data_IF_579468937185
#
_entry.id   IF_579468937185
#
_cell.length_a   1.000
_cell.length_b   1.000
_cell.length_c   1.000
_cell.angle_alpha   90.00
_cell.angle_beta   90.00
_cell.angle_gamma   90.00
#
_symmetry.space_group_name_H-M   'P 1'
#
loop_
_entity.id
_entity.type
_entity.pdbx_description
1 polymer ?
#
# COMPACT_ATOMS: atom_id res chain seq x y z
N UNK A 1 22.18 -61.95 -15.83
CA UNK A 1 20.99 -62.38 -16.28
C UNK A 1 20.03 -62.41 -14.93
N UNK A 2 18.91 -61.52 -15.41
CA UNK A 2 18.17 -60.44 -16.04
C UNK A 2 16.81 -60.20 -14.78
N UNK A 3 16.93 -58.92 -14.68
CA UNK A 3 15.74 -58.56 -13.26
C UNK A 3 14.71 -58.16 -14.14
N UNK A 4 13.49 -59.11 -13.35
CA UNK A 4 12.34 -58.88 -13.90
C UNK A 4 11.64 -57.49 -13.31
N UNK A 5 11.58 -56.40 -14.73
CA UNK A 5 10.56 -55.43 -14.25
C UNK A 5 8.70 -55.76 -14.60
N UNK A 6 8.05 -55.57 -13.26
CA UNK A 6 6.79 -55.29 -13.65
C UNK A 6 5.71 -54.51 -14.37
N UNK A 7 5.41 -55.13 -15.33
CA UNK A 7 4.39 -54.29 -16.14
C UNK A 7 3.18 -53.65 -15.07
N UNK A 8 3.72 -52.14 -15.05
CA UNK A 8 2.43 -51.44 -14.45
C UNK A 8 0.94 -51.10 -15.27
N UNK A 9 0.42 -51.49 -15.02
CA UNK A 9 -1.07 -51.15 -15.62
C UNK A 9 -1.17 -49.63 -15.72
N UNK A 10 -1.71 -49.36 -16.80
CA UNK A 10 -2.06 -47.70 -17.84
C UNK A 10 -3.27 -48.34 -17.24
N UNK A 11 -3.88 -47.19 -17.16
CA UNK A 11 -5.93 -47.03 -16.65
C UNK A 11 -6.07 -46.48 -18.20
N UNK A 12 -6.97 -47.72 -19.22
CA UNK A 12 -7.47 -47.06 -20.16
C UNK A 12 -8.29 -45.91 -20.02
N UNK A 13 -8.09 -44.68 -20.59
CA UNK A 13 -9.44 -43.55 -20.57
C UNK A 13 -8.97 -42.60 -21.43
N UNK A 14 -9.09 -42.39 -23.04
CA UNK A 14 -8.93 -41.15 -24.15
C UNK A 14 -8.12 -42.42 -24.64
N UNK A 15 -8.87 -42.89 -26.18
CA UNK A 15 -8.35 -43.40 -27.63
C UNK A 15 -7.49 -41.78 -28.24
N UNK A 16 -6.11 -41.64 -28.07
CA UNK A 16 -5.25 -40.66 -28.50
C UNK A 16 -5.61 -41.15 -30.09
N UNK A 17 -5.91 -38.98 -31.00
CA UNK A 17 -5.53 -39.28 -32.41
C UNK A 17 -4.19 -40.06 -32.43
N UNK A 18 -4.59 -40.46 -33.98
CA UNK A 18 -3.03 -41.37 -34.51
C UNK A 18 -1.93 -39.66 -34.71
N UNK A 19 -2.43 -38.82 -34.87
CA UNK A 19 -1.61 -37.89 -35.26
C UNK A 19 -1.24 -37.25 -34.32
N UNK A 20 -2.05 -37.36 -32.99
CA UNK A 20 -1.19 -36.83 -31.36
C UNK A 20 -0.47 -37.66 -31.33
N UNK A 21 -0.03 -38.82 -31.46
CA UNK A 21 0.83 -40.01 -31.17
C UNK A 21 1.85 -39.88 -32.10
N UNK A 22 2.07 -39.40 -32.95
CA UNK A 22 3.33 -39.04 -33.94
C UNK A 22 3.63 -37.50 -33.39
N UNK A 23 2.89 -36.47 -33.11
CA UNK A 23 3.33 -35.32 -32.31
C UNK A 23 4.13 -35.72 -31.29
N UNK A 24 3.38 -36.19 -30.38
CA UNK A 24 3.93 -36.97 -28.86
C UNK A 24 5.48 -37.07 -29.76
N UNK A 25 5.28 -38.09 -30.24
CA UNK A 25 6.79 -38.97 -30.49
C UNK A 25 7.92 -38.12 -31.26
N UNK A 26 7.51 -37.20 -31.77
CA UNK A 26 8.31 -35.49 -32.21
C UNK A 26 8.87 -35.16 -30.79
N UNK A 27 8.09 -35.05 -30.03
CA UNK A 27 8.21 -33.98 -28.81
C UNK A 27 9.67 -34.87 -28.02
N UNK A 28 8.98 -36.60 -27.75
CA UNK A 28 10.14 -36.93 -27.20
C UNK A 28 10.79 -37.45 -27.23
N UNK A 29 11.69 -37.82 -28.66
CA UNK A 29 12.52 -37.95 -29.63
C UNK A 29 13.63 -36.95 -30.34
N UNK A 30 12.90 -35.57 -29.77
CA UNK A 30 13.55 -34.21 -30.50
C UNK A 30 13.84 -34.29 -31.86
N UNK A 31 12.88 -34.94 -32.64
CA UNK A 31 13.28 -34.71 -34.30
C UNK A 31 12.68 -33.34 -34.98
N UNK A 32 13.91 -32.28 -34.12
CA UNK A 32 13.61 -30.88 -35.41
C UNK A 32 13.39 -31.03 -36.65
N UNK A 33 13.93 -32.16 -37.41
CA UNK A 33 13.83 -32.34 -39.02
C UNK A 33 12.36 -31.98 -39.26
N UNK A 34 11.57 -33.12 -38.23
CA UNK A 34 10.30 -33.60 -38.78
C UNK A 34 9.13 -32.46 -38.41
N UNK A 35 9.67 -31.94 -36.89
CA UNK A 35 9.12 -30.70 -36.80
C UNK A 35 8.95 -29.48 -37.77
N UNK A 36 10.17 -29.18 -38.67
CA UNK A 36 10.17 -28.85 -39.54
C UNK A 36 9.57 -28.61 -41.25
N UNK A 37 8.81 -29.89 -41.14
CA UNK A 37 8.38 -30.65 -42.33
C UNK A 37 6.72 -30.33 -41.75
N UNK A 38 5.93 -30.10 -40.74
CA UNK A 38 4.73 -29.90 -39.80
C UNK A 38 3.80 -28.79 -40.44
N UNK A 39 2.86 -28.76 -41.49
CA UNK A 39 1.68 -27.73 -41.38
C UNK A 39 1.76 -26.76 -40.08
N UNK A 40 1.23 -25.69 -40.41
CA UNK A 40 0.78 -24.62 -40.00
C UNK A 40 -0.09 -25.22 -38.18
N UNK A 41 -1.22 -25.72 -38.60
CA UNK A 41 -1.63 -26.78 -37.78
C UNK A 41 -1.33 -27.54 -37.24
N UNK A 42 -0.69 -28.47 -37.82
CA UNK A 42 0.13 -29.38 -36.66
C UNK A 42 1.04 -28.70 -35.68
N UNK A 43 2.22 -27.56 -36.32
CA UNK A 43 2.94 -26.74 -35.53
C UNK A 43 2.24 -26.15 -34.08
N UNK A 44 0.60 -25.49 -34.00
CA UNK A 44 0.02 -25.25 -33.14
C UNK A 44 -0.26 -26.56 -31.54
N UNK A 45 -0.66 -27.57 -32.80
CA UNK A 45 -1.16 -28.59 -32.01
C UNK A 45 -0.36 -29.55 -31.15
N UNK A 46 1.23 -29.54 -31.75
CA UNK A 46 2.54 -29.92 -31.31
C UNK A 46 2.76 -28.52 -29.73
N UNK A 47 2.82 -27.42 -29.97
CA UNK A 47 3.08 -26.77 -29.21
C UNK A 47 1.84 -27.02 -28.07
N UNK A 48 1.08 -27.09 -28.21
CA UNK A 48 0.17 -27.57 -27.16
C UNK A 48 0.25 -28.52 -26.49
N UNK A 49 0.57 -29.83 -27.14
CA UNK A 49 0.71 -31.12 -27.16
C UNK A 49 2.10 -31.17 -26.15
N UNK A 50 2.97 -29.99 -26.31
CA UNK A 50 4.80 -29.88 -25.74
C UNK A 50 3.85 -28.98 -24.61
N UNK A 51 2.91 -28.18 -24.76
CA UNK A 51 2.30 -27.37 -22.97
C UNK A 51 1.80 -28.15 -22.20
N UNK A 52 0.96 -29.81 -22.53
CA UNK A 52 0.77 -30.59 -22.04
C UNK A 52 1.65 -31.46 -21.58
N UNK A 53 2.39 -32.22 -22.07
CA UNK A 53 3.46 -32.51 -21.54
C UNK A 53 4.38 -32.55 -20.82
N UNK A 54 4.56 -30.93 -20.80
CA UNK A 54 5.84 -30.40 -20.15
C UNK A 54 4.93 -30.24 -18.16
N UNK A 55 3.43 -29.83 -18.98
CA UNK A 55 2.50 -30.02 -17.06
C UNK A 55 2.28 -31.52 -16.89
N UNK A 56 2.15 -32.83 -17.23
CA UNK A 56 2.14 -34.21 -17.25
C UNK A 56 2.93 -34.64 -16.08
N UNK A 57 2.09 -34.61 -14.90
CA UNK A 57 2.56 -34.39 -13.21
C UNK A 57 3.04 -33.58 -12.85
N UNK A 58 2.83 -32.08 -13.45
CA UNK A 58 3.27 -31.04 -12.96
C UNK A 58 2.01 -30.21 -12.13
N UNK A 59 0.76 -30.95 -12.66
CA UNK A 59 -0.61 -30.60 -11.75
C UNK A 59 -0.82 -30.92 -10.51
N UNK A 60 -0.38 -32.21 -10.14
CA UNK A 60 -0.25 -32.30 -8.59
C UNK A 60 0.18 -31.72 -8.11
N UNK A 61 1.56 -31.35 -8.08
CA UNK A 61 2.64 -30.53 -7.76
C UNK A 61 2.29 -29.03 -7.90
N UNK A 62 1.72 -28.47 -8.80
CA UNK A 62 0.94 -27.18 -8.73
C UNK A 62 -0.09 -27.33 -7.79
N UNK A 63 -1.06 -28.05 -7.63
CA UNK A 63 -1.69 -28.25 -6.68
C UNK A 63 -1.67 -28.04 -5.20
N UNK A 64 -0.75 -29.34 -4.74
CA UNK A 64 0.05 -29.02 -3.49
C UNK A 64 0.94 -27.53 -3.00
N UNK A 65 1.56 -26.75 -4.09
CA UNK A 65 1.47 -25.62 -4.04
C UNK A 65 0.78 -24.46 -3.55
N UNK A 66 -0.49 -24.66 -4.47
CA UNK A 66 -1.47 -23.72 -3.95
C UNK A 66 -2.46 -24.31 -2.88
N UNK A 67 -2.72 -25.61 -2.35
CA UNK A 67 -3.36 -25.64 -1.46
C UNK A 67 -1.94 -25.39 -0.23
N UNK A 68 -0.57 -25.39 -0.19
CA UNK A 68 -0.28 -24.79 0.92
C UNK A 68 0.10 -23.34 0.87
N UNK A 69 -0.07 -22.43 -0.51
CA UNK A 69 -0.22 -20.94 -0.44
C UNK A 69 -1.46 -20.87 0.41
N UNK A 70 -2.55 -21.33 0.05
CA UNK A 70 -3.68 -21.12 0.33
C UNK A 70 -3.79 -21.06 2.25
N UNK A 71 -3.05 -22.09 2.71
CA UNK A 71 -3.18 -22.73 4.00
C UNK A 71 -2.52 -21.50 4.80
N UNK A 72 -0.62 -21.52 3.81
CA UNK A 72 0.01 -20.20 4.82
C UNK A 72 -0.40 -18.87 4.64
N UNK A 73 -1.38 -18.61 3.60
CA UNK A 73 -2.02 -16.92 3.72
C UNK A 73 -3.03 -16.78 4.49
N UNK A 74 -4.00 -17.77 5.02
CA UNK A 74 -4.75 -17.73 6.00
C UNK A 74 -4.36 -17.85 7.34
N UNK A 75 -3.09 -18.50 7.44
CA UNK A 75 -2.71 -19.04 8.83
C UNK A 75 -1.94 -17.32 8.88
N UNK A 76 -0.98 -16.49 8.31
CA UNK A 76 -0.46 -15.42 8.20
C UNK A 76 -1.40 -14.46 8.36
N UNK A 77 -2.56 -14.57 7.39
CA UNK A 77 -3.95 -13.44 8.21
C UNK A 77 -4.08 -13.14 9.50
N UNK A 78 -4.53 -14.31 10.31
CA UNK A 78 -5.05 -14.77 11.01
C UNK A 78 -3.87 -14.20 12.07
N UNK A 79 -2.36 -14.36 11.91
CA UNK A 79 -1.21 -14.29 13.12
C UNK A 79 -1.37 -12.25 12.52
N UNK A 80 -1.46 -11.80 11.89
CA UNK A 80 -1.17 -10.27 11.53
C UNK A 80 -2.17 -9.54 12.13
N UNK A 81 -3.67 -10.25 12.04
CA UNK A 81 -4.62 -9.72 12.94
C UNK A 81 -4.58 -10.27 14.30
N UNK A 82 -4.21 -10.95 14.69
CA UNK A 82 -3.51 -10.93 15.81
C UNK A 82 -2.69 -10.22 16.85
N UNK A 83 -1.49 -9.79 15.90
CA UNK A 83 -0.32 -9.12 16.16
C UNK A 83 -1.03 -7.78 16.46
N UNK A 84 -1.41 -6.98 14.97
CA UNK A 84 -2.41 -5.93 15.32
C UNK A 84 -3.23 -5.30 16.31
N UNK A 85 -4.12 -6.64 16.83
CA UNK A 85 -4.80 -6.06 18.18
C UNK A 85 -3.60 -6.44 19.79
N UNK A 86 -2.36 -7.12 19.70
CA UNK A 86 -2.13 -7.41 20.84
C UNK A 86 -0.85 -6.45 20.86
N UNK A 87 -0.19 -6.38 20.17
CA UNK A 87 1.09 -5.22 19.97
C UNK A 87 0.99 -4.40 18.68
N UNK A 88 -0.20 -3.23 19.22
CA UNK A 88 -0.54 -2.21 17.65
C UNK A 88 1.07 -1.36 17.15
N UNK A 89 1.63 -0.81 18.21
CA UNK A 89 3.06 0.12 18.05
C UNK A 89 4.02 -0.87 17.06
N UNK A 90 4.43 -1.76 17.38
CA UNK A 90 5.05 -3.04 17.01
C UNK A 90 4.85 -3.39 15.43
N UNK A 91 3.73 -4.16 15.18
CA UNK A 91 2.45 -4.29 14.14
C UNK A 91 3.15 -3.08 13.34
N UNK A 92 2.34 -1.64 13.67
CA UNK A 92 2.99 -0.65 12.94
C UNK A 92 3.72 -0.01 12.52
N UNK A 93 5.26 -0.39 13.28
CA UNK A 93 6.32 -0.11 12.38
C UNK A 93 7.07 -0.88 11.86
N UNK A 94 6.82 -2.32 11.95
CA UNK A 94 7.24 -3.45 10.70
C UNK A 94 6.37 -2.74 9.63
N UNK A 95 5.51 -3.21 9.72
CA UNK A 95 4.45 -2.80 8.67
C UNK A 95 5.06 -1.28 7.84
N UNK A 96 5.16 -0.15 8.66
CA UNK A 96 5.78 0.53 7.65
C UNK A 96 7.13 0.93 7.24
N UNK A 97 8.27 0.00 7.83
CA UNK A 97 9.46 -0.40 7.07
C UNK A 97 8.97 -1.20 6.24
N UNK A 98 8.37 -2.24 5.98
CA UNK A 98 8.03 -3.19 5.25
C UNK A 98 7.26 -2.43 3.74
N UNK A 99 6.08 -1.77 3.82
CA UNK A 99 5.80 -1.06 2.98
C UNK A 99 7.05 0.16 2.13
N UNK A 100 7.77 0.34 2.86
CA UNK A 100 9.24 1.03 2.18
C UNK A 100 9.47 0.66 1.63
N UNK A 101 9.90 -0.74 2.38
CA UNK A 101 11.54 -1.49 1.89
C UNK A 101 10.95 -2.74 0.49
N UNK A 102 10.17 -3.41 1.05
CA UNK A 102 9.52 -4.49 -0.17
C UNK A 102 9.35 -4.14 -1.10
N UNK A 103 8.54 -2.99 -1.81
CA UNK A 103 8.57 -2.32 -3.25
C UNK A 103 10.02 -1.83 -3.56
N UNK A 104 10.31 -1.54 -3.17
CA UNK A 104 12.18 -1.01 -3.44
C UNK A 104 12.72 -1.96 -3.77
N UNK A 105 13.02 -2.89 -2.99
CA UNK A 105 13.78 -4.02 -3.40
C UNK A 105 13.00 -4.87 -4.83
N UNK A 106 11.69 -4.87 -4.64
CA UNK A 106 11.12 -5.90 -6.03
C UNK A 106 11.15 -4.92 -7.16
N UNK A 107 11.30 -3.39 -7.02
CA UNK A 107 11.55 -2.52 -8.14
C UNK A 107 12.94 -2.38 -8.67
N UNK A 108 13.87 -2.38 -7.66
CA UNK A 108 15.18 -2.68 -8.24
C UNK A 108 15.83 -4.13 -8.80
N UNK A 109 14.98 -5.10 -7.95
CA UNK A 109 15.26 -6.31 -8.81
C UNK A 109 14.95 -6.37 -9.90
N UNK A 110 13.74 -5.98 -10.48
CA UNK A 110 12.62 -5.82 -11.62
C UNK A 110 13.58 -4.61 -12.77
N UNK A 111 14.48 -4.01 -12.41
CA UNK A 111 15.01 -2.15 -13.13
C UNK A 111 14.07 -1.47 -13.32
N UNK A 112 12.83 -1.10 -12.55
CA UNK A 112 11.81 -0.25 -12.59
C UNK A 112 12.35 0.96 -12.32
N UNK A 113 13.18 1.54 -13.21
CA UNK A 113 13.58 3.06 -12.74
C UNK A 113 12.38 4.15 -12.62
N UNK A 114 11.56 3.97 -13.25
CA UNK A 114 10.44 5.64 -13.15
C UNK A 114 9.86 5.48 -11.37
N UNK A 115 9.75 4.01 -11.00
CA UNK A 115 9.43 4.16 -9.66
C UNK A 115 10.29 4.26 -8.49
N UNK A 116 11.52 3.83 -8.78
CA UNK A 116 12.86 4.35 -8.29
C UNK A 116 13.13 5.72 -7.73
N UNK A 117 13.54 6.31 -9.02
CA UNK A 117 13.02 8.37 -9.04
C UNK A 117 12.51 8.55 -7.94
N UNK A 118 11.03 8.43 -8.72
CA UNK A 118 9.94 9.36 -7.66
C UNK A 118 9.83 9.00 -6.38
N UNK A 119 10.20 7.53 -5.73
CA UNK A 119 10.22 7.20 -4.67
C UNK A 119 11.37 7.84 -3.74
N UNK A 120 12.66 8.05 -4.64
CA UNK A 120 13.82 8.99 -4.00
C UNK A 120 13.15 9.87 -3.58
N UNK A 121 12.72 10.59 -4.48
CA UNK A 121 12.57 12.18 -4.46
C UNK A 121 11.10 12.32 -2.84
N UNK A 122 10.70 11.48 -3.35
CA UNK A 122 9.09 11.46 -2.09
C UNK A 122 10.07 11.46 -1.04
N UNK A 123 10.96 10.07 -0.82
CA UNK A 123 11.92 9.91 0.26
C UNK A 123 12.47 10.58 0.88
N UNK A 124 12.85 11.55 0.02
CA UNK A 124 14.28 12.52 0.57
C UNK A 124 13.54 13.54 0.99
N UNK A 125 12.89 14.27 0.43
CA UNK A 125 11.72 15.45 1.18
C UNK A 125 11.28 14.76 2.15
N UNK A 126 10.43 13.73 2.40
CA UNK A 126 10.10 13.58 3.66
C UNK A 126 10.70 13.18 4.91
N UNK A 127 12.32 12.53 4.33
CA UNK A 127 13.57 12.70 5.86
C UNK A 127 13.63 14.28 6.15
N UNK A 128 13.74 14.93 5.32
CA UNK A 128 13.70 16.67 5.90
C UNK A 128 13.05 17.21 6.35
N UNK A 129 11.61 16.66 5.85
CA UNK A 129 10.56 17.09 6.56
C UNK A 129 10.22 16.63 8.79
N UNK A 130 10.57 14.95 8.45
CA UNK A 130 10.81 14.16 9.41
C UNK A 130 11.83 14.71 10.28
N UNK A 131 13.02 15.32 9.68
CA UNK A 131 13.93 15.61 10.69
C UNK A 131 13.54 17.04 11.62
N UNK A 132 13.01 18.09 10.33
CA UNK A 132 12.68 19.25 11.38
C UNK A 132 11.83 18.95 12.05
N UNK A 133 10.67 17.99 12.47
CA UNK A 133 9.67 17.77 13.28
C UNK A 133 10.29 16.92 13.78
N UNK A 134 11.67 16.36 14.55
CA UNK A 134 12.35 15.76 15.15
C UNK A 134 13.04 16.90 16.04
N UNK A 135 13.56 17.99 15.63
CA UNK A 135 14.45 19.12 16.04
C UNK A 135 14.29 19.28 17.53
N UNK A 136 14.93 19.35 18.71
CA UNK A 136 14.96 19.92 20.13
C UNK A 136 15.81 21.11 20.05
N UNK A 137 15.46 22.69 20.48
CA UNK A 137 13.88 22.63 20.37
C UNK A 137 13.34 22.58 18.76
N UNK A 138 12.06 22.42 18.92
CA UNK A 138 11.06 22.64 17.92
C UNK A 138 10.39 24.21 17.52
N UNK A 139 11.28 24.80 16.47
CA UNK A 139 10.97 26.27 15.89
C UNK A 139 9.09 26.24 15.72
N UNK A 140 8.43 27.17 16.35
CA UNK A 140 7.26 27.79 16.33
C UNK A 140 6.48 27.66 14.72
N UNK A 141 7.05 27.74 13.67
CA UNK A 141 6.39 27.46 12.30
C UNK A 141 6.57 25.80 11.55
N UNK A 142 7.38 24.94 12.22
CA UNK A 142 7.74 23.72 11.64
C UNK A 142 6.32 23.28 11.48
N UNK A 143 5.38 22.48 13.13
CA UNK A 143 4.09 22.20 13.04
C UNK A 143 3.07 22.42 11.76
N UNK A 144 3.52 23.93 10.97
CA UNK A 144 2.68 24.24 10.39
C UNK A 144 3.43 23.91 8.96
N UNK A 145 4.58 23.54 8.62
CA UNK A 145 5.17 23.49 7.41
C UNK A 145 4.81 21.74 7.28
N UNK A 146 5.15 21.20 8.57
CA UNK A 146 4.75 19.50 8.41
C UNK A 146 3.72 19.53 7.89
N UNK A 147 2.25 20.13 8.54
CA UNK A 147 1.23 19.81 8.12
C UNK A 147 0.72 20.46 6.94
N UNK A 148 0.98 21.09 6.32
CA UNK A 148 1.15 21.79 4.78
C UNK A 148 1.60 20.54 3.50
N UNK A 149 2.97 19.90 4.23
CA UNK A 149 3.47 19.11 3.44
C UNK A 149 2.64 17.97 3.46
N UNK A 150 2.19 17.32 4.27
CA UNK A 150 1.26 15.85 4.37
C UNK A 150 -0.18 16.32 3.87
N UNK A 151 -0.70 17.30 4.16
CA UNK A 151 -1.63 17.70 3.40
C UNK A 151 -1.77 18.15 1.67
N UNK A 152 -0.42 18.35 1.18
CA UNK A 152 -0.04 18.60 -0.38
C UNK A 152 -0.04 16.90 -0.32
N UNK A 153 0.78 16.22 -0.34
CA UNK A 153 0.94 14.74 -0.38
C UNK A 153 -0.82 14.11 -0.42
N UNK A 154 -1.46 14.02 0.53
CA UNK A 154 -2.97 13.55 0.76
C UNK A 154 -3.57 14.37 -0.39
N UNK A 155 -3.56 15.75 -0.77
CA UNK A 155 -4.18 16.15 -2.23
C UNK A 155 -3.47 15.61 -3.43
N UNK A 156 -2.13 15.61 -3.82
CA UNK A 156 -2.04 14.93 -4.61
C UNK A 156 -2.13 13.59 -4.79
N UNK A 157 -2.09 12.55 -4.06
CA UNK A 157 -2.85 11.18 -3.86
C UNK A 157 -3.96 10.88 -4.53
N UNK A 158 -5.00 11.76 -3.40
CA UNK A 158 -6.78 11.96 -3.59
C UNK A 158 -6.75 11.52 -5.60
N UNK A 159 -5.80 12.74 -5.70
CA UNK A 159 -6.18 13.70 -6.68
C UNK A 159 -5.77 12.53 -8.33
N UNK A 160 -4.93 11.84 -7.85
CA UNK A 160 -4.09 10.67 -8.43
C UNK A 160 -5.20 9.55 -8.74
N UNK A 161 -5.71 9.19 -7.71
CA UNK A 161 -6.92 7.91 -7.09
C UNK A 161 -8.24 8.15 -8.21
N UNK A 162 -8.55 9.62 -7.56
CA UNK A 162 -9.65 9.72 -8.57
C UNK A 162 -9.20 9.98 -10.32
N UNK A 163 -8.48 10.69 -10.48
CA UNK A 163 -7.91 10.55 -11.81
C UNK A 163 -8.04 9.25 -12.52
N UNK A 164 -7.02 8.34 -12.15
CA UNK A 164 -6.95 7.19 -12.62
C UNK A 164 -7.98 6.21 -12.50
N UNK A 165 -8.94 6.50 -11.49
CA UNK A 165 -10.47 5.60 -11.76
C UNK A 165 -11.20 6.73 -12.47
N UNK A 166 -11.37 7.72 -12.96
CA UNK A 166 -12.00 8.55 -14.03
C UNK A 166 -11.85 7.67 -15.35
N UNK A 167 -9.80 7.71 -15.64
CA UNK A 167 -9.51 6.66 -16.77
C UNK A 167 -10.12 5.34 -17.07
N UNK A 168 -9.77 4.86 -15.76
CA UNK A 168 -10.75 3.07 -16.04
C UNK A 168 -12.17 3.39 -16.13
N UNK A 169 -12.66 4.14 -15.36
CA UNK A 169 -14.74 4.32 -16.28
C UNK A 169 -14.71 4.51 -17.77
N UNK A 170 -13.86 5.62 -17.85
CA UNK A 170 -13.99 6.46 -19.45
C UNK A 170 -13.45 5.04 -20.38
N UNK A 171 -12.50 4.25 -20.05
CA UNK A 171 -11.79 2.99 -20.56
C UNK A 171 -12.99 1.63 -20.94
N UNK A 172 -13.89 1.62 -19.37
CA UNK A 172 -14.79 0.95 -19.61
C UNK A 172 -16.32 1.07 -20.60
N UNK A 173 -16.35 2.55 -20.60
CA UNK A 173 -17.16 3.43 -21.70
C UNK A 173 -17.26 3.14 -22.65
N UNK A 174 -15.83 2.66 -23.18
CA UNK A 174 -15.54 1.92 -24.82
C UNK A 174 -15.00 3.71 -25.39
N UNK A 175 -14.74 4.67 -24.57
CA UNK A 175 -14.35 6.45 -25.20
C UNK A 175 -12.43 5.77 -25.95
N UNK A 176 -11.64 4.67 -25.09
CA UNK A 176 -10.95 4.11 -26.01
C UNK A 176 -10.56 4.16 -27.24
N UNK A 177 -12.09 3.74 -28.00
CA UNK A 177 -12.12 3.26 -29.12
C UNK A 177 -12.59 4.83 -30.06
N UNK A 178 -13.21 5.76 -29.81
CA UNK A 178 -12.98 6.89 -30.22
C UNK A 178 -11.40 7.91 -31.00
N UNK A 179 -10.33 7.13 -30.19
CA UNK A 179 -9.22 7.82 -30.23
C UNK A 179 -8.04 6.60 -30.63
N UNK A 180 -9.13 5.21 -31.12
CA UNK A 180 -8.48 3.88 -31.90
C UNK A 180 -7.12 3.90 -31.05
N UNK A 181 -6.93 3.91 -29.83
CA UNK A 181 -5.85 3.39 -28.74
C UNK A 181 -6.40 1.86 -28.13
N UNK A 182 -6.11 0.98 -28.01
CA UNK A 182 -6.40 -0.20 -27.25
C UNK A 182 -6.85 -0.47 -25.65
N UNK A 183 -7.85 -0.42 -25.42
CA UNK A 183 -7.96 -0.58 -23.71
C UNK A 183 -7.14 -0.75 -23.00
N UNK A 184 -6.45 -1.41 -22.81
CA UNK A 184 -4.93 -2.29 -22.29
C UNK A 184 -4.27 -1.17 -21.82
N UNK A 185 -3.66 -0.35 -22.79
CA UNK A 185 -2.91 0.74 -22.42
C UNK A 185 -4.02 1.56 -21.33
N UNK A 186 -4.92 1.96 -21.96
CA UNK A 186 -5.56 2.97 -21.26
C UNK A 186 -5.98 2.80 -19.48
N UNK A 187 -6.24 1.53 -19.39
CA UNK A 187 -6.64 0.88 -18.24
C UNK A 187 -5.47 0.19 -17.40
N UNK A 188 -4.46 -0.15 -18.12
CA UNK A 188 -2.84 -0.07 -17.10
C UNK A 188 -2.42 1.36 -16.64
N UNK A 189 -2.59 2.51 -17.93
CA UNK A 189 -2.30 3.61 -17.22
C UNK A 189 -3.16 4.26 -16.12
N UNK A 190 -4.67 4.13 -16.20
CA UNK A 190 -5.48 4.10 -14.71
C UNK A 190 -5.02 3.76 -13.44
N UNK A 191 -4.43 2.12 -13.58
CA UNK A 191 -4.12 1.47 -13.15
C UNK A 191 -2.90 1.82 -12.12
N UNK A 192 -1.90 2.05 -12.86
CA UNK A 192 -0.88 3.03 -12.56
C UNK A 192 -1.36 4.43 -11.58
N UNK A 193 -1.83 5.15 -11.96
CA UNK A 193 -2.25 6.25 -11.23
C UNK A 193 -2.94 6.12 -10.44
N UNK A 194 -4.04 4.88 -9.76
CA UNK A 194 -4.51 4.66 -8.77
C UNK A 194 -3.39 3.89 -7.53
N UNK A 195 -2.42 2.80 -8.57
CA UNK A 195 -1.58 2.73 -7.04
C UNK A 195 -0.10 3.58 -6.89
N UNK A 196 -0.28 4.47 -8.22
CA UNK A 196 0.77 5.46 -6.98
C UNK A 196 0.13 6.98 -6.38
N UNK A 197 -1.17 7.13 -6.62
CA UNK A 197 -1.91 7.40 -5.29
C UNK A 197 -2.65 6.92 -3.93
N UNK A 198 -2.34 5.85 -4.11
CA UNK A 198 -2.47 4.32 -3.07
C UNK A 198 -1.71 4.66 -2.35
N UNK A 199 -0.46 3.76 -2.65
CA UNK A 199 0.93 3.85 -2.22
C UNK A 199 1.32 5.12 -1.66
N UNK A 200 1.90 6.12 -2.15
CA UNK A 200 2.33 7.41 -1.33
C UNK A 200 1.44 7.61 -0.50
N UNK A 201 -0.14 7.71 -0.86
CA UNK A 201 -1.06 7.85 0.44
C UNK A 201 -0.64 7.04 1.57
N UNK A 202 -0.46 5.67 1.42
CA UNK A 202 -0.02 4.88 2.89
C UNK A 202 1.18 5.43 3.49
N UNK A 203 2.42 5.51 2.66
CA UNK A 203 3.65 6.21 3.30
C UNK A 203 3.57 7.50 3.91
N UNK A 204 2.57 8.35 3.06
CA UNK A 204 2.10 9.74 3.82
C UNK A 204 1.81 9.94 5.19
N UNK A 205 0.80 9.13 5.10
CA UNK A 205 -0.31 8.72 6.11
C UNK A 205 0.49 8.66 7.69
N UNK A 206 1.41 7.33 6.89
CA UNK A 206 1.70 6.76 8.67
C UNK A 206 2.92 7.76 9.19
N UNK A 207 4.17 8.40 8.23
CA UNK A 207 4.77 9.07 8.50
C UNK A 207 4.27 10.84 9.26
N UNK A 208 3.26 10.90 8.89
CA UNK A 208 2.87 11.82 9.67
C UNK A 208 1.71 12.20 10.39
N UNK A 209 1.40 10.52 11.14
CA UNK A 209 0.75 10.17 12.08
C UNK A 209 2.55 10.22 13.12
N UNK A 210 3.39 9.86 12.59
CA UNK A 210 4.74 9.93 13.70
C UNK A 210 5.55 10.85 13.48
N UNK A 211 5.03 12.30 12.95
CA UNK A 211 5.77 13.49 12.60
C UNK A 211 4.58 14.33 14.33
N UNK A 212 3.40 14.17 14.09
CA UNK A 212 2.19 14.66 14.60
C UNK A 212 2.52 13.74 16.24
N UNK A 213 2.92 12.70 16.24
CA UNK A 213 2.94 12.10 17.49
C UNK A 213 4.50 12.70 18.56
N UNK A 214 5.22 12.67 17.74
CA UNK A 214 6.43 13.70 17.74
C UNK A 214 6.29 14.78 18.41
N UNK A 215 6.21 15.63 17.51
CA UNK A 215 5.78 17.10 17.76
C UNK A 215 4.69 17.08 18.94
N UNK A 216 3.77 16.59 19.25
CA UNK A 216 2.85 16.35 20.61
C UNK A 216 3.88 16.04 21.87
N UNK A 217 4.76 15.03 21.28
CA UNK A 217 5.21 15.17 22.79
C UNK A 217 6.73 16.24 23.18
N UNK A 218 7.00 16.56 22.09
CA UNK A 218 8.22 17.73 22.53
C UNK A 218 7.27 19.56 22.70
N UNK A 219 5.58 19.10 22.48
CA UNK A 219 5.15 20.35 22.87
C UNK A 219 5.21 20.50 24.66
N UNK A 220 4.50 19.33 25.58
CA UNK A 220 4.75 19.45 26.61
C UNK A 220 4.58 20.02 27.89
N UNK A 221 2.85 20.56 27.18
CA UNK A 221 2.21 21.24 28.54
C UNK A 221 1.45 20.75 29.11
N UNK A 222 1.81 19.16 29.43
CA UNK A 222 1.02 18.19 30.29
C UNK A 222 2.28 16.92 30.94
N UNK A 223 2.43 16.50 31.77
CA UNK A 223 2.85 15.59 32.52
C UNK A 223 1.98 14.52 33.15
N UNK A 224 1.59 13.49 33.05
CA UNK A 224 0.76 12.39 33.91
C UNK A 224 0.85 12.62 35.26
N UNK A 225 2.10 12.74 36.01
CA UNK A 225 2.74 12.25 36.95
C UNK A 225 4.05 14.17 37.63
N UNK A 226 3.38 14.82 36.88
CA UNK A 226 4.08 16.50 37.11
C UNK A 226 3.60 17.76 36.89
N UNK A 227 4.21 18.64 37.70
CA UNK A 227 4.37 20.24 37.35
C UNK A 227 3.76 20.30 35.93
N UNK A 228 3.08 21.16 35.45
CA UNK A 228 2.83 21.30 33.88
C UNK A 228 4.84 22.35 33.41
N UNK A 229 5.65 21.33 32.79
CA UNK A 229 7.17 22.43 32.53
C UNK A 229 7.10 23.09 31.80
N UNK A 230 5.77 23.63 31.25
CA UNK A 230 5.12 25.43 30.33
C UNK A 230 3.78 25.75 30.66
N UNK A 231 3.66 27.23 31.34
CA UNK A 231 2.72 27.70 31.07
C UNK A 231 2.19 28.21 29.30
N UNK A 232 0.65 28.56 29.19
CA UNK A 232 0.75 29.05 27.71
C UNK A 232 0.74 30.49 27.79
N UNK A 233 0.54 31.26 27.73
CA UNK A 233 0.69 32.54 27.70
C UNK A 233 -0.63 33.39 26.68
N UNK A 234 -2.08 33.92 27.34
CA UNK A 234 -2.98 34.38 26.62
C UNK A 234 -2.74 34.51 25.17
N UNK A 235 -3.71 33.54 24.76
CA UNK A 235 -3.15 34.13 22.73
C UNK A 235 -2.54 33.51 22.16
N UNK A 236 -1.46 32.61 22.94
CA UNK A 236 -0.76 32.15 22.18
C UNK A 236 -1.51 30.71 21.41
N UNK A 237 -1.02 29.88 20.34
CA UNK A 237 -1.25 28.85 20.02
C UNK A 237 -0.61 27.29 20.79
N UNK A 238 -1.38 27.18 21.04
CA UNK A 238 0.01 25.77 22.04
C UNK A 238 -0.13 24.73 20.63
N UNK A 239 -0.64 24.82 19.42
CA UNK A 239 0.24 23.59 18.55
C UNK A 239 1.91 24.33 17.89
N UNK A 240 1.41 25.44 17.36
CA UNK A 240 2.68 26.59 16.82
C UNK A 240 3.28 27.45 17.56
N UNK A 241 2.78 27.44 19.03
CA UNK A 241 3.68 28.83 19.66
C UNK A 241 3.56 30.27 19.20
N UNK A 242 2.79 30.13 18.19
CA UNK A 242 2.77 31.77 18.07
C UNK A 242 1.40 32.57 18.39
N UNK A 243 1.61 33.67 18.35
CA UNK A 243 0.50 34.55 18.98
C UNK A 243 -1.06 34.61 18.01
N UNK A 244 -2.11 34.35 18.46
CA UNK A 244 -3.40 34.48 17.81
C UNK A 244 -3.54 35.77 17.59
N UNK A 245 -3.84 36.32 16.15
CA UNK A 245 -3.83 37.96 15.88
C UNK A 245 -5.32 37.92 15.54
N UNK A 246 -6.20 37.35 15.60
CA UNK A 246 -7.68 37.64 15.41
C UNK A 246 -8.64 36.60 16.91
N UNK A 247 -9.06 37.64 17.16
CA UNK A 247 -10.67 37.31 18.30
C UNK A 247 -11.16 36.14 17.48
N UNK A 248 -11.76 35.40 18.67
CA UNK A 248 -12.99 34.18 18.10
C UNK A 248 -14.09 35.08 17.72
N UNK A 249 -14.91 34.80 16.33
CA UNK A 249 -15.68 35.17 15.74
C UNK A 249 -15.45 35.62 14.93
N UNK A 250 -14.22 36.77 14.53
CA UNK A 250 -14.01 37.56 13.78
C UNK A 250 -13.33 36.82 12.36
N UNK A 251 -13.76 37.03 11.13
CA UNK A 251 -12.83 36.50 10.36
C UNK A 251 -11.63 37.50 9.61
N UNK A 252 -10.84 36.16 9.77
CA UNK A 252 -9.09 36.72 9.89
C UNK A 252 -8.73 36.55 8.24
N UNK A 253 -8.02 37.82 7.88
CA UNK A 253 -7.40 37.97 6.73
C UNK A 253 -6.56 36.81 6.75
N UNK A 254 -5.48 36.10 7.48
CA UNK A 254 -4.82 35.77 6.99
C UNK A 254 -5.14 34.32 7.72
N UNK A 255 -5.73 33.65 8.83
CA UNK A 255 -6.33 32.78 9.39
C UNK A 255 -7.60 32.65 10.21
N UNK A 256 -8.28 32.06 10.25
CA UNK A 256 -9.37 32.12 12.15
C UNK A 256 -8.63 31.39 13.10
N UNK A 257 -9.26 31.95 14.62
CA UNK A 257 -9.42 31.64 15.64
C UNK A 257 -10.63 30.57 15.58
N UNK A 258 -10.08 29.09 16.71
CA UNK A 258 -11.00 28.13 16.53
C UNK A 258 -11.05 28.25 17.89
N UNK A 259 -12.07 27.87 18.61
CA UNK A 259 -12.64 27.47 20.33
C UNK A 259 -12.90 26.42 20.89
N UNK A 260 -12.12 25.68 21.38
CA UNK A 260 -12.66 23.98 21.97
C UNK A 260 -13.85 24.01 22.88
N UNK A 261 -14.73 22.83 22.89
CA UNK A 261 -15.54 22.59 23.85
C UNK A 261 -15.07 23.03 25.46
N UNK A 262 -13.72 22.86 25.46
CA UNK A 262 -12.97 23.18 26.77
C UNK A 262 -12.48 24.10 26.92
N UNK A 263 -12.54 25.02 26.06
CA UNK A 263 -12.79 26.71 26.12
C UNK A 263 -10.92 26.96 25.69
N UNK A 264 -10.10 26.12 25.34
CA UNK A 264 -8.96 26.79 24.56
C UNK A 264 -9.15 26.62 23.26
N UNK A 265 -8.41 28.31 22.66
CA UNK A 265 -8.73 28.22 21.50
C UNK A 265 -7.14 28.44 20.75
N UNK A 266 -7.38 28.54 19.50
CA UNK A 266 -6.13 27.71 18.59
C UNK A 266 -5.82 27.97 16.93
N UNK A 267 -5.56 28.41 15.99
CA UNK A 267 -4.99 28.44 14.43
C UNK A 267 -6.37 27.31 14.21
N UNK A 268 -7.13 27.84 13.52
CA UNK A 268 -7.97 26.74 12.66
C UNK A 268 -7.07 25.52 11.89
N UNK A 269 -6.20 26.60 11.06
CA UNK A 269 -5.12 25.18 10.21
C UNK A 269 -4.16 24.45 11.55
N UNK A 270 -4.00 24.57 12.82
CA UNK A 270 -3.34 24.41 13.20
C UNK A 270 -3.68 23.19 13.97
N UNK A 271 -5.25 23.25 14.82
CA UNK A 271 -6.16 22.51 15.51
C UNK A 271 -6.72 21.79 13.95
N UNK A 272 -7.13 22.02 13.21
CA UNK A 272 -7.17 20.69 12.29
C UNK A 272 -6.18 20.08 11.80
N UNK A 273 -4.75 20.81 11.47
CA UNK A 273 -3.99 19.88 11.31
C UNK A 273 -3.55 18.55 12.14
N UNK A 274 -3.56 19.16 13.45
CA UNK A 274 -3.41 18.21 14.88
C UNK A 274 -4.78 16.62 14.87
N UNK A 275 -5.73 17.58 14.61
CA UNK A 275 -7.44 16.40 14.21
C UNK A 275 -7.01 15.14 13.38
N UNK A 276 -6.84 15.70 12.37
CA UNK A 276 -6.81 15.30 10.71
C UNK A 276 -5.86 14.52 10.22
N UNK A 277 -4.50 15.16 10.31
CA UNK A 277 -3.01 14.80 10.24
C UNK A 277 -2.62 13.75 11.43
N UNK A 278 -2.45 14.27 12.72
CA UNK A 278 -2.41 13.53 13.64
C UNK A 278 -2.94 12.61 14.08
N UNK A 279 -4.30 12.82 13.66
CA UNK A 279 -5.80 11.57 14.30
C UNK A 279 -5.71 12.04 15.16
N UNK A 280 -5.63 13.25 16.25
CA UNK A 280 -5.29 13.36 17.51
C UNK A 280 -6.59 14.17 18.09
N UNK A 281 -7.42 12.92 18.24
CA UNK A 281 -9.15 13.64 18.53
C UNK A 281 -8.81 14.33 19.94
N UNK A 282 -8.30 14.39 20.61
CA UNK A 282 -7.87 15.41 22.21
C UNK A 282 -7.52 16.45 22.08
N UNK A 283 -8.15 17.67 22.85
CA UNK A 283 -7.36 19.05 23.15
C UNK A 283 -5.85 18.72 23.30
N UNK A 284 -4.87 19.43 22.56
CA UNK A 284 -3.56 19.36 22.65
C UNK A 284 -3.23 20.06 24.18
N UNK A 285 -3.67 21.06 24.57
CA UNK A 285 -3.67 21.02 25.85
C UNK A 285 -4.03 20.34 27.10
N UNK A 286 -5.92 20.62 27.14
CA UNK A 286 -6.21 19.44 28.37
C UNK A 286 -6.85 17.98 28.00
N UNK A 287 -6.11 17.78 27.16
CA UNK A 287 -6.55 16.01 26.34
C UNK A 287 -8.19 15.76 26.55
N UNK A 288 -9.22 17.13 26.73
CA UNK A 288 -10.37 17.01 26.77
C UNK A 288 -11.02 16.44 25.43
N UNK A 289 -11.65 15.04 24.99
CA UNK A 289 -11.90 15.20 23.63
C UNK A 289 -12.77 15.80 22.68
N UNK A 290 -12.07 16.47 21.63
CA UNK A 290 -12.92 17.18 20.89
C UNK A 290 -13.77 16.52 19.99
N UNK A 291 -15.22 17.82 20.00
CA UNK A 291 -15.98 17.44 19.04
C UNK A 291 -15.39 17.85 17.79
N UNK A 292 -15.13 16.47 16.88
CA UNK A 292 -15.19 16.64 15.50
C UNK A 292 -16.65 17.17 14.87
N UNK A 293 -17.53 16.39 15.10
CA UNK A 293 -18.56 17.22 14.47
C UNK A 293 -19.40 18.44 14.03
N UNK A 294 -18.67 19.27 15.13
CA UNK A 294 -18.79 20.52 15.14
C UNK A 294 -17.88 21.42 14.78
N UNK A 295 -16.07 20.88 14.49
CA UNK A 295 -15.71 21.48 13.63
C UNK A 295 -15.42 21.27 12.07
N UNK A 296 -15.93 19.66 11.22
CA UNK A 296 -16.05 19.51 10.29
C UNK A 296 -17.95 19.66 10.27
N UNK A 297 -18.22 20.56 9.66
CA UNK A 297 -19.63 21.23 9.36
C UNK A 297 -19.76 20.57 7.59
N UNK A 298 -18.74 19.97 7.27
CA UNK A 298 -18.79 20.20 5.87
C UNK A 298 -18.73 18.14 5.25
N UNK A 299 -19.87 17.60 5.52
CA UNK A 299 -20.02 15.78 5.11
C UNK A 299 -19.07 15.33 3.87
N UNK A 300 -18.35 15.91 3.14
CA UNK A 300 -17.49 15.83 2.50
C UNK A 300 -16.00 15.91 2.97
N UNK A 301 -15.85 16.76 3.85
CA UNK A 301 -14.54 16.57 4.85
C UNK A 301 -14.58 15.77 5.92
N UNK A 302 -15.46 15.11 5.95
CA UNK A 302 -15.31 13.57 7.03
C UNK A 302 -14.03 13.07 7.07
N UNK A 303 -13.19 12.93 7.90
CA UNK A 303 -12.17 12.37 7.97
C UNK A 303 -12.59 10.68 7.49
N UNK A 304 -12.16 10.24 6.42
CA UNK A 304 -10.94 8.99 5.75
C UNK A 304 -11.38 7.88 6.90
N UNK A 305 -12.90 7.35 7.49
CA UNK A 305 -12.92 5.89 7.85
C UNK A 305 -12.47 5.31 6.77
N UNK A 306 -13.17 5.52 5.54
CA UNK A 306 -13.20 4.12 4.44
C UNK A 306 -12.26 4.77 3.75
N UNK A 307 -11.32 5.59 3.23
CA UNK A 307 -10.07 5.69 2.80
C UNK A 307 -9.47 5.24 4.21
N UNK A 308 -9.09 5.04 4.94
CA UNK A 308 -8.13 4.62 6.41
C UNK A 308 -8.25 3.26 6.26
N UNK A 309 -9.41 2.94 6.32
CA UNK A 309 -9.68 1.32 6.14
C UNK A 309 -8.95 0.21 4.81
N UNK A 310 -9.01 1.29 3.23
CA UNK A 310 -8.88 0.97 2.37
C UNK A 310 -7.11 1.29 2.45
N UNK A 311 -6.44 2.25 3.10
CA UNK A 311 -4.88 2.18 3.10
C UNK A 311 -4.33 1.07 4.26
N UNK A 312 -5.26 0.66 5.10
CA UNK A 312 -4.67 -0.68 5.92
C UNK A 312 -4.97 -1.71 4.99
N UNK A 313 -5.80 -1.89 4.20
CA UNK A 313 -5.68 -3.13 3.25
C UNK A 313 -4.78 -3.38 2.16
N UNK A 314 -4.36 -1.82 1.72
CA UNK A 314 -2.90 -1.16 0.47
C UNK A 314 -2.06 -1.85 1.09
N UNK A 315 -1.12 -1.72 2.34
CA UNK A 315 -0.51 -2.21 3.67
C UNK A 315 -0.64 -3.40 3.49
N UNK A 316 -1.30 -4.46 3.94
CA UNK A 316 -1.93 -5.89 3.64
C UNK A 316 -1.14 -6.29 2.36
N UNK A 317 -1.86 -5.54 1.17
CA UNK A 317 -1.28 -5.85 -0.20
C UNK A 317 0.16 -5.68 -0.43
N UNK A 318 0.61 -4.73 -0.05
CA UNK A 318 1.76 -4.18 -0.84
C UNK A 318 2.93 -4.77 0.26
N UNK A 319 3.11 -4.81 1.33
CA UNK A 319 3.75 -5.34 2.31
C UNK A 319 3.80 -6.89 2.65
N UNK A 320 2.68 -7.35 2.80
CA UNK A 320 2.58 -8.77 3.40
C UNK A 320 2.50 -9.58 2.33
N UNK A 321 1.70 -9.62 1.66
CA UNK A 321 1.32 -10.32 0.67
C UNK A 321 2.49 -10.90 -0.21
N UNK A 322 3.86 -9.90 -0.68
CA UNK A 322 5.09 -10.06 -1.39
C UNK A 322 5.86 -11.01 0.12
N UNK A 323 5.54 -10.81 1.30
CA UNK A 323 6.41 -11.68 2.12
C UNK A 323 5.82 -12.83 2.62
N UNK A 324 4.32 -13.08 2.59
CA UNK A 324 4.14 -14.58 2.41
C UNK A 324 4.56 -14.92 1.40
N UNK A 325 4.51 -14.55 0.03
CA UNK A 325 4.94 -15.53 -1.25
C UNK A 325 6.21 -15.69 -1.24
N UNK A 326 7.00 -15.33 -0.77
CA UNK A 326 8.74 -15.32 -0.38
C UNK A 326 8.34 -16.65 0.86
N UNK A 327 8.03 -16.44 1.91
CA UNK A 327 7.73 -17.43 2.84
C UNK A 327 7.23 -18.98 2.03
N UNK A 328 6.13 -18.52 1.56
CA UNK A 328 5.37 -19.77 0.83
C UNK A 328 6.64 -20.38 -0.45
N UNK A 329 7.21 -19.41 -1.34
CA UNK A 329 8.40 -20.16 -1.43
C UNK A 329 9.19 -20.88 -1.51
N UNK A 330 9.94 -19.81 0.13
CA UNK A 330 10.73 -21.02 1.02
C UNK A 330 10.67 -21.82 1.64
N UNK A 331 9.30 -22.43 1.81
CA UNK A 331 8.42 -23.20 2.02
C UNK A 331 8.69 -25.04 1.28
N UNK A 332 8.37 -24.15 0.03
CA UNK A 332 8.33 -25.50 -1.62
C UNK A 332 9.57 -25.71 -1.74
N UNK A 333 10.80 -25.01 -1.34
CA UNK A 333 12.04 -25.49 -1.73
C UNK A 333 12.78 -25.96 -1.18
N UNK A 334 12.33 -26.14 0.57
CA UNK A 334 12.40 -26.94 1.57
C UNK A 334 11.64 -28.27 1.35
N UNK A 335 10.46 -28.71 1.12
CA UNK A 335 9.59 -29.30 0.68
C UNK A 335 10.31 -30.08 -0.79
N UNK A 336 11.06 -29.57 -1.79
CA UNK A 336 11.72 -29.86 -2.83
C UNK A 336 10.48 -29.63 -3.62
N UNK A 337 9.84 -29.12 -3.50
CA UNK A 337 7.89 -29.02 -4.58
C UNK A 337 8.03 -28.39 -5.76
N UNK A 338 9.82 -27.71 -5.97
CA UNK A 338 10.11 -26.55 -7.12
C UNK A 338 10.66 -27.30 -8.40
#
# INVERSE_FOLDING_TARGET
MEHHHGHQHIPRGHFPNPLDEKLLKIIRENLTDQESQLTEEEKWRLEHLRLHEKHRGHEEMHAEMVLILMVVTVIAQVGLVAWKKKHYKSYQLVSMIGVWIIPFLLCLHNHWWRFIFIWLVFSSITVIVVKKALERPIDPTTPRQVYKWFLLIYKICCGLGVLGYVVIMITMMGFNLLFGVKANVWMDSGLILIFYGLYYGVLGRDIAEVCADKMASHIGYYTPHGMPTRTLEPGVCAVCGNPQLVPEGEEGIIENTYRLSCGHTFHEFCIRGWCIVGKKQTCPYCKEKVDLKKMFCNPWEKPHVFYGQLLDWIRLLVAWQPAIILLVQGINNYLGLQ
#
